data_IF_084674797595
#
_entry.id   IF_084674797595
#
_cell.length_a   1.000
_cell.length_b   1.000
_cell.length_c   1.000
_cell.angle_alpha   90.00
_cell.angle_beta   90.00
_cell.angle_gamma   90.00
#
_symmetry.space_group_name_H-M   'P 1'
#
loop_
_entity.id
_entity.type
_entity.pdbx_description
1 polymer ?
#
# COMPACT_ATOMS: atom_id res chain seq x y z
N UNK A 1 -1.38 -39.09 27.60
CA UNK A 1 -2.40 -38.08 26.75
C UNK A 1 -1.53 -37.30 26.24
N UNK A 2 -0.84 -37.96 24.61
CA UNK A 2 -0.57 -37.19 23.34
C UNK A 2 -1.36 -35.77 23.11
N UNK A 3 -1.00 -34.63 23.83
CA UNK A 3 -1.32 -33.28 22.68
C UNK A 3 -1.79 -33.62 21.13
N UNK A 4 -2.78 -33.24 20.53
CA UNK A 4 -2.96 -33.38 19.07
C UNK A 4 -2.03 -32.22 18.45
N UNK A 5 -0.76 -32.62 17.61
CA UNK A 5 0.06 -31.70 17.18
C UNK A 5 -0.57 -30.87 16.04
N UNK A 6 -0.61 -29.38 16.15
CA UNK A 6 -1.02 -28.73 15.65
C UNK A 6 -0.16 -28.70 13.75
N UNK A 7 -1.13 -28.89 12.84
CA UNK A 7 -0.67 -29.27 11.29
C UNK A 7 -1.70 -27.94 10.56
N UNK A 8 -0.72 -27.24 9.95
CA UNK A 8 -1.01 -26.10 9.76
C UNK A 8 -1.34 -26.42 8.18
N UNK A 9 -0.96 -27.35 7.81
CA UNK A 9 -1.68 -28.42 6.29
C UNK A 9 -3.00 -28.32 6.26
N UNK A 10 -3.15 -29.54 7.34
CA UNK A 10 -4.13 -29.96 7.80
C UNK A 10 -5.08 -28.76 7.74
N UNK A 11 -5.00 -27.69 8.60
CA UNK A 11 -5.58 -26.92 9.07
C UNK A 11 -6.55 -26.05 7.80
N UNK A 12 -5.08 -25.48 7.10
CA UNK A 12 -5.61 -24.58 5.47
C UNK A 12 -6.75 -25.23 4.66
N UNK A 13 -6.62 -26.93 4.56
CA UNK A 13 -7.60 -28.03 3.28
C UNK A 13 -9.05 -27.41 4.00
N UNK A 14 -8.93 -27.70 5.98
CA UNK A 14 -9.95 -27.76 6.27
C UNK A 14 -10.58 -25.57 6.42
N UNK A 15 -9.87 -25.48 6.15
CA UNK A 15 -10.44 -23.81 6.11
C UNK A 15 -11.02 -23.60 4.70
N UNK A 16 -10.46 -23.46 3.67
CA UNK A 16 -10.80 -24.20 2.06
C UNK A 16 -11.83 -24.43 1.65
N UNK A 17 -12.41 -25.29 2.91
CA UNK A 17 -14.29 -25.92 2.74
C UNK A 17 -14.29 -25.78 3.45
N UNK A 18 -14.63 -24.75 4.05
CA UNK A 18 -15.42 -24.28 5.27
C UNK A 18 -16.95 -23.49 4.53
N UNK A 19 -17.78 -23.92 5.09
CA UNK A 19 -19.67 -23.39 3.99
C UNK A 19 -20.18 -22.86 5.30
N UNK A 20 -20.60 -21.68 5.08
CA UNK A 20 -21.96 -20.81 5.80
C UNK A 20 -22.85 -21.55 6.49
N UNK A 21 -23.77 -20.64 6.98
CA UNK A 21 -25.22 -21.49 7.25
C UNK A 21 -26.32 -21.60 5.82
N UNK A 22 -25.65 -20.99 4.84
CA UNK A 22 -26.70 -21.11 3.39
C UNK A 22 -25.29 -21.34 2.00
N UNK A 23 -24.56 -22.11 2.73
CA UNK A 23 -23.44 -23.40 1.91
C UNK A 23 -22.43 -22.78 1.03
N UNK A 24 -22.43 -21.18 0.99
CA UNK A 24 -21.72 -20.70 0.20
C UNK A 24 -19.95 -21.05 1.12
N UNK A 25 -18.79 -21.02 0.25
CA UNK A 25 -17.57 -20.76 1.07
C UNK A 25 -17.43 -19.84 2.08
N UNK A 26 -17.03 -19.83 3.04
CA UNK A 26 -16.33 -18.93 4.05
C UNK A 26 -14.79 -18.64 3.63
N UNK A 27 -14.06 -19.43 2.83
CA UNK A 27 -12.90 -18.71 2.08
C UNK A 27 -13.19 -18.50 1.14
N UNK A 28 -13.08 -18.03 0.26
CA UNK A 28 -12.97 -17.50 -1.09
C UNK A 28 -11.38 -16.57 -1.28
N UNK A 29 -10.69 -17.41 -1.92
CA UNK A 29 -9.30 -17.13 -2.41
C UNK A 29 -9.35 -16.21 -3.77
N UNK A 30 -10.34 -15.38 -4.17
CA UNK A 30 -11.10 -14.80 -5.05
C UNK A 30 -9.57 -13.72 -4.94
N UNK A 31 -8.96 -13.38 -6.29
CA UNK A 31 -8.01 -12.24 -5.90
C UNK A 31 -8.82 -11.15 -6.06
N UNK A 32 -8.78 -10.07 -5.27
CA UNK A 32 -9.38 -8.92 -5.04
C UNK A 32 -9.29 -8.33 -6.81
N UNK A 33 -9.93 -7.78 -6.84
CA UNK A 33 -9.95 -6.83 -8.53
C UNK A 33 -9.05 -6.00 -8.47
N UNK A 34 -8.25 -6.45 -9.58
CA UNK A 34 -6.95 -6.28 -10.52
C UNK A 34 -7.45 -4.31 -10.79
N UNK A 35 -7.24 -3.49 -9.88
CA UNK A 35 -7.28 -2.41 -10.28
C UNK A 35 -6.15 -1.61 -11.04
N UNK A 36 -6.19 -1.59 -12.47
CA UNK A 36 -5.54 -0.52 -13.34
C UNK A 36 -5.33 0.70 -13.75
N UNK A 37 -4.64 1.57 -12.84
CA UNK A 37 -4.97 3.23 -13.19
C UNK A 37 -3.79 3.79 -13.93
N UNK A 38 -3.90 4.42 -14.76
CA UNK A 38 -3.51 4.86 -15.81
C UNK A 38 -2.78 6.37 -15.38
N UNK A 39 -1.06 6.71 -15.07
CA UNK A 39 -0.61 7.41 -14.82
C UNK A 39 0.12 8.16 -16.09
N UNK A 40 0.19 9.47 -16.23
CA UNK A 40 0.49 10.54 -17.26
C UNK A 40 1.73 11.22 -16.41
N UNK A 41 2.72 11.67 -17.01
CA UNK A 41 3.89 12.56 -16.42
C UNK A 41 3.69 13.67 -17.12
N UNK A 42 3.91 14.77 -15.79
CA UNK A 42 3.65 15.66 -16.50
C UNK A 42 4.10 16.59 -15.12
N UNK A 43 5.09 17.74 -15.83
CA UNK A 43 6.17 18.58 -14.95
C UNK A 43 5.31 19.88 -14.37
N UNK A 44 4.50 20.27 -14.20
CA UNK A 44 3.61 20.95 -13.98
C UNK A 44 3.31 20.99 -12.69
N UNK A 45 2.90 19.32 -12.70
CA UNK A 45 2.42 18.94 -11.13
C UNK A 45 3.47 18.61 -10.38
N UNK A 46 3.74 19.04 -8.83
CA UNK A 46 3.87 18.91 -7.87
C UNK A 46 4.51 17.63 -7.41
N UNK A 47 5.87 17.43 -7.35
CA UNK A 47 6.27 16.42 -6.39
C UNK A 47 4.96 15.55 -5.20
N UNK A 48 4.50 14.47 -5.24
CA UNK A 48 4.24 13.24 -4.49
C UNK A 48 2.66 14.04 -4.54
N UNK A 49 1.97 14.27 -6.02
CA UNK A 49 0.62 14.45 -6.04
C UNK A 49 0.56 13.96 -7.60
N UNK A 50 -1.02 13.64 -7.05
CA UNK A 50 -1.61 12.64 -7.84
C UNK A 50 -2.80 14.17 -8.73
N UNK A 51 -3.14 13.93 -9.85
CA UNK A 51 -4.20 15.13 -9.94
C UNK A 51 -4.82 14.69 -11.08
N UNK A 52 -6.15 14.18 -11.46
CA UNK A 52 -7.25 13.92 -11.88
C UNK A 52 -7.38 14.16 -12.91
N UNK A 53 -7.12 13.76 -14.27
CA UNK A 53 -7.59 14.25 -15.61
C UNK A 53 -9.19 14.46 -15.86
N UNK A 54 -9.56 15.89 -16.28
CA UNK A 54 -10.41 16.75 -16.42
C UNK A 54 -11.34 16.32 -17.75
N UNK A 55 -10.41 15.89 -18.58
CA UNK A 55 -10.30 15.76 -20.78
C UNK A 55 -10.09 14.06 -20.51
N UNK A 56 -9.49 13.47 -19.76
CA UNK A 56 -9.82 12.17 -19.69
C UNK A 56 -10.02 11.14 -18.64
N UNK A 57 -10.90 10.56 -17.95
CA UNK A 57 -11.56 10.08 -17.16
C UNK A 57 -11.10 9.30 -16.64
N UNK A 58 -10.68 8.51 -15.42
CA UNK A 58 -9.76 7.63 -14.86
C UNK A 58 -8.46 7.73 -15.01
N UNK A 59 -8.03 8.90 -15.93
CA UNK A 59 -6.47 9.02 -15.74
C UNK A 59 -6.35 9.90 -14.94
N UNK A 60 -4.90 10.06 -14.28
CA UNK A 60 -4.02 10.97 -13.17
C UNK A 60 -3.37 11.31 -14.03
N UNK A 61 -2.43 12.64 -13.48
CA UNK A 61 -1.39 12.96 -13.96
C UNK A 61 -0.23 12.96 -12.70
N UNK A 62 0.94 13.05 -12.53
CA UNK A 62 1.97 13.22 -11.80
C UNK A 62 3.23 13.96 -12.08
N UNK A 63 4.32 14.29 -11.24
CA UNK A 63 5.22 15.04 -11.24
C UNK A 63 6.44 13.56 -12.26
N UNK A 64 7.31 13.49 -13.13
CA UNK A 64 7.85 12.18 -13.44
C UNK A 64 8.84 11.72 -12.32
N UNK A 65 8.96 12.32 -11.23
CA UNK A 65 9.66 11.54 -10.04
C UNK A 65 8.53 11.15 -9.24
N UNK A 66 7.35 11.27 -8.93
CA UNK A 66 6.31 10.89 -8.10
C UNK A 66 6.22 9.76 -9.14
N UNK A 67 6.26 9.28 -9.91
CA UNK A 67 5.61 8.19 -10.41
C UNK A 67 6.84 7.29 -10.20
N UNK A 68 8.05 7.05 -10.51
CA UNK A 68 9.29 6.63 -9.75
C UNK A 68 9.86 6.28 -8.75
N UNK A 69 9.33 7.28 -7.83
CA UNK A 69 9.31 6.91 -6.62
C UNK A 69 8.14 5.84 -5.32
N UNK A 70 6.50 6.24 -6.69
CA UNK A 70 5.96 4.96 -5.98
C UNK A 70 6.25 3.58 -5.94
N UNK A 71 5.73 3.25 -4.81
CA UNK A 71 5.26 1.68 -4.93
C UNK A 71 4.85 0.73 -5.86
N UNK A 72 4.82 0.03 -6.81
CA UNK A 72 3.88 -0.72 -7.85
C UNK A 72 2.80 -0.86 -7.65
N UNK A 73 2.91 -1.88 -6.07
CA UNK A 73 1.74 -2.36 -5.81
C UNK A 73 1.19 -1.79 -4.67
N UNK A 74 1.24 -0.18 -4.29
CA UNK A 74 0.25 0.52 -3.54
C UNK A 74 -1.24 -0.14 -3.17
N UNK A 75 -1.81 -0.55 -3.73
CA UNK A 75 -3.37 -1.05 -3.67
C UNK A 75 -3.88 -2.73 -3.56
N UNK A 76 -2.74 -3.47 -3.84
CA UNK A 76 -2.61 -4.72 -3.55
C UNK A 76 -3.17 -5.23 -1.82
N UNK A 77 -3.70 -4.28 -0.87
CA UNK A 77 -4.43 -4.68 0.53
C UNK A 77 -5.89 -3.55 0.63
N UNK A 78 -6.37 -2.66 -0.44
CA UNK A 78 -6.82 -1.60 -0.53
C UNK A 78 -8.49 -2.36 0.11
N UNK A 79 -8.32 -3.44 0.22
CA UNK A 79 -10.01 -3.93 0.16
C UNK A 79 -10.10 -4.73 2.09
N UNK A 80 -8.95 -4.24 2.72
CA UNK A 80 -8.52 -5.04 3.90
C UNK A 80 -8.74 -3.58 4.74
N UNK A 81 -9.74 -3.06 5.79
CA UNK A 81 -9.83 -2.22 6.26
C UNK A 81 -8.79 -1.52 7.47
N UNK A 82 -7.48 -1.66 7.09
CA UNK A 82 -6.41 -1.81 8.05
C UNK A 82 -5.59 0.11 8.10
N UNK A 83 -5.01 0.73 6.23
CA UNK A 83 -4.50 1.41 6.03
C UNK A 83 -3.67 2.82 7.43
N UNK A 84 -5.31 3.38 7.84
CA UNK A 84 -4.96 4.01 8.53
C UNK A 84 -3.79 3.87 10.03
N UNK A 85 -3.98 2.35 10.67
CA UNK A 85 -3.15 1.74 11.72
C UNK A 85 -1.39 1.40 10.99
N UNK A 86 -1.85 1.53 10.16
CA UNK A 86 -0.16 0.85 9.31
C UNK A 86 0.48 2.81 9.10
N UNK A 87 0.12 3.67 8.98
CA UNK A 87 1.26 4.76 8.54
C UNK A 87 2.60 4.80 9.33
N UNK A 88 3.28 4.71 8.79
CA UNK A 88 4.94 5.12 8.84
C UNK A 88 5.33 6.56 8.49
N UNK A 89 5.07 7.83 9.12
CA UNK A 89 5.58 9.13 8.87
C UNK A 89 7.10 9.27 9.23
N UNK A 90 8.28 9.57 8.61
CA UNK A 90 9.09 10.05 9.10
C UNK A 90 9.57 11.41 7.93
N UNK A 91 10.26 12.04 8.98
CA UNK A 91 11.23 13.34 8.29
C UNK A 91 12.08 12.64 7.35
N UNK A 92 11.99 13.20 6.06
CA UNK A 92 13.25 13.30 5.38
C UNK A 92 14.49 13.39 5.46
N UNK A 93 15.56 12.55 5.52
CA UNK A 93 17.09 13.47 5.61
C UNK A 93 17.41 14.52 4.59
N UNK A 94 17.45 14.38 3.94
CA UNK A 94 17.80 15.43 2.37
C UNK A 94 16.79 16.84 2.80
N UNK A 95 15.41 16.71 2.57
CA UNK A 95 14.69 17.87 2.64
C UNK A 95 13.88 18.31 4.06
N UNK A 96 13.86 17.14 4.74
CA UNK A 96 13.08 17.26 5.99
C UNK A 96 11.99 17.19 6.00
N UNK A 97 10.78 16.63 4.89
CA UNK A 97 9.93 17.10 4.23
C UNK A 97 9.10 15.30 5.32
N UNK A 98 7.35 15.52 6.02
CA UNK A 98 6.94 14.54 6.49
C UNK A 98 6.77 13.30 5.41
N UNK A 99 7.13 12.29 5.45
CA UNK A 99 6.79 11.19 4.37
C UNK A 99 6.54 9.80 5.07
N UNK A 100 5.21 9.34 4.82
CA UNK A 100 4.69 8.45 4.94
C UNK A 100 5.53 7.37 3.98
N UNK A 101 6.57 6.42 4.35
CA UNK A 101 7.20 5.90 3.56
C UNK A 101 7.00 4.59 3.13
N UNK A 102 5.49 3.76 3.69
CA UNK A 102 4.86 2.57 3.26
C UNK A 102 4.64 2.88 1.32
N UNK A 103 4.40 4.36 1.16
CA UNK A 103 3.63 4.76 -0.61
C UNK A 103 5.40 4.06 -1.30
N UNK A 104 6.27 4.50 -0.72
CA UNK A 104 7.16 5.40 -1.57
C UNK A 104 8.66 4.30 -1.43
N UNK A 105 9.25 4.62 -2.68
CA UNK A 105 10.83 3.53 -2.76
C UNK A 105 11.85 4.74 -2.00
N UNK A 106 11.63 5.98 -2.32
CA UNK A 106 12.21 6.88 -2.62
C UNK A 106 11.56 8.06 -1.81
N UNK A 107 12.41 9.65 -1.30
CA UNK A 107 11.69 10.59 -1.44
C UNK A 107 11.11 11.33 -2.47
N UNK A 108 10.22 11.40 -2.62
CA UNK A 108 9.60 11.73 -3.88
C UNK A 108 10.03 13.32 -4.14
N UNK A 109 9.79 14.15 -3.03
CA UNK A 109 10.87 15.26 -2.90
C UNK A 109 12.46 15.86 -3.88
N UNK A 110 13.01 15.11 -2.59
CA UNK A 110 14.39 15.20 -3.13
C UNK A 110 14.99 14.27 -3.71
N UNK A 111 14.52 12.89 -3.68
CA UNK A 111 15.17 11.91 -4.46
C UNK A 111 15.65 11.28 -3.80
N UNK A 112 16.07 11.25 -2.43
CA UNK A 112 17.23 11.05 -1.37
C UNK A 112 16.18 9.41 -1.09
N UNK A 113 17.14 8.30 -0.94
CA UNK A 113 17.06 6.81 -0.56
C UNK A 113 16.95 6.92 0.91
N UNK A 114 15.91 6.24 1.19
CA UNK A 114 15.44 5.87 2.69
C UNK A 114 16.23 5.23 3.24
N UNK A 115 16.65 5.04 4.88
CA UNK A 115 17.67 4.29 5.68
C UNK A 115 17.13 2.77 5.38
N UNK A 116 18.16 1.74 5.44
CA UNK A 116 18.00 0.99 5.65
C UNK A 116 17.08 0.22 7.08
N UNK A 117 17.84 0.99 8.14
CA UNK A 117 16.99 0.75 9.01
C UNK A 117 16.28 2.57 9.34
N UNK A 118 15.16 2.26 9.37
CA UNK A 118 14.14 3.43 9.37
C UNK A 118 13.85 4.03 10.53
N UNK A 119 14.08 5.42 11.24
CA UNK A 119 14.21 6.13 12.36
C UNK A 119 12.53 5.43 13.18
N UNK A 120 12.71 5.76 14.17
CA UNK A 120 11.27 5.55 14.64
C UNK A 120 9.95 6.69 13.93
N UNK A 121 8.78 5.76 13.74
CA UNK A 121 7.76 6.73 13.34
C UNK A 121 7.38 7.84 13.95
N UNK A 122 6.95 8.75 13.13
CA UNK A 122 6.35 9.94 14.05
C UNK A 122 5.12 10.10 14.63
N UNK A 123 4.48 10.75 15.99
CA UNK A 123 3.67 10.52 16.56
C UNK A 123 2.80 11.46 15.54
N UNK A 124 1.21 11.34 15.90
CA UNK A 124 -0.04 12.18 15.45
C UNK A 124 0.08 13.31 15.77
N UNK A 125 1.34 14.07 17.11
CA UNK A 125 1.19 15.38 17.44
C UNK A 125 2.51 15.84 16.33
N UNK A 126 3.19 15.26 16.07
CA UNK A 126 4.39 15.48 15.38
C UNK A 126 4.47 15.30 13.84
N UNK A 127 3.34 15.04 13.52
CA UNK A 127 3.13 15.08 11.82
C UNK A 127 2.79 16.56 11.09
#
# INVERSE_FOLDING_TARGET
MTEPTFDAQTQFETLKNAKNAVEERMYTPTPEAEIKVQILPDKSVSPAKFIANKTMPGTFRAHPVTIRAMRQDLFAGANNELFADLEYNIHCRGCKTVIDVQFWKFCPFCEESFPKDLPKPLKSHEL
#
